data_IF_030062956124
#
_entry.id   IF_030062956124
#
_cell.length_a   1.000
_cell.length_b   1.000
_cell.length_c   1.000
_cell.angle_alpha   90.00
_cell.angle_beta   90.00
_cell.angle_gamma   90.00
#
_symmetry.space_group_name_H-M   'P 1'
#
loop_
_entity.id
_entity.type
_entity.pdbx_description
1 polymer ?
#
# COMPACT_ATOMS: atom_id res chain seq x y z
N UNK A 1 9.85 16.58 -12.07
CA UNK A 1 10.97 16.53 -10.87
C UNK A 1 11.17 14.57 -10.60
N UNK A 2 12.32 14.30 -10.07
CA UNK A 2 12.44 12.86 -9.72
C UNK A 2 12.35 12.75 -8.54
N UNK A 3 11.79 11.51 -7.97
CA UNK A 3 10.97 11.49 -6.86
C UNK A 3 11.89 9.89 -6.17
N UNK A 4 12.36 10.22 -5.17
CA UNK A 4 13.04 9.14 -4.64
C UNK A 4 14.31 9.74 -3.50
N UNK A 5 15.25 8.31 -3.03
CA UNK A 5 16.56 8.32 -2.12
C UNK A 5 17.62 8.44 -3.83
N UNK A 6 18.86 9.22 -2.62
CA UNK A 6 19.65 9.43 -3.34
C UNK A 6 20.55 9.19 -2.85
N UNK A 7 21.90 8.72 -3.06
CA UNK A 7 22.75 8.43 -1.53
C UNK A 7 24.32 8.48 -2.74
N UNK A 8 25.11 9.51 -2.13
CA UNK A 8 26.42 9.77 -2.51
C UNK A 8 27.59 8.89 -1.68
N UNK A 9 28.75 8.56 -2.68
CA UNK A 9 29.70 8.03 -1.72
C UNK A 9 30.92 8.94 -0.83
N UNK A 10 31.89 8.65 -0.81
CA UNK A 10 32.55 9.62 0.21
C UNK A 10 33.12 10.25 -0.90
N UNK A 11 33.00 9.97 -1.94
CA UNK A 11 33.96 11.01 -3.34
C UNK A 11 33.30 12.06 -3.74
N UNK A 12 31.56 11.77 -3.28
CA UNK A 12 30.81 12.81 -4.01
C UNK A 12 30.26 12.24 -5.14
N UNK A 13 30.30 10.91 -6.04
CA UNK A 13 30.27 10.55 -6.74
C UNK A 13 28.64 9.85 -6.25
N UNK A 14 27.78 10.13 -7.20
CA UNK A 14 26.21 9.37 -7.08
C UNK A 14 26.28 7.27 -7.36
N UNK A 15 26.24 7.26 -5.98
CA UNK A 15 26.55 5.36 -6.04
C UNK A 15 25.01 4.72 -6.01
N UNK A 16 23.30 5.02 -5.55
CA UNK A 16 22.65 5.01 -5.67
C UNK A 16 21.40 6.09 -6.26
N UNK A 17 20.73 5.73 -6.95
CA UNK A 17 19.43 6.71 -7.30
C UNK A 17 18.28 5.93 -7.40
N UNK A 18 17.38 6.72 -7.87
CA UNK A 18 16.14 5.86 -8.07
C UNK A 18 16.21 4.97 -9.17
N UNK A 19 17.13 5.05 -10.35
CA UNK A 19 17.02 3.94 -10.68
C UNK A 19 17.80 2.28 -10.93
N UNK A 20 19.01 2.83 -9.25
CA UNK A 20 19.31 1.92 -9.22
C UNK A 20 18.53 0.01 -8.73
N UNK A 21 17.43 0.10 -8.77
CA UNK A 21 16.74 -0.87 -8.35
C UNK A 21 15.89 -1.43 -9.11
N UNK A 22 15.70 -2.44 -9.72
CA UNK A 22 14.27 -3.22 -10.66
C UNK A 22 13.02 -3.09 -9.54
N UNK A 23 12.89 -3.39 -8.61
CA UNK A 23 11.67 -3.24 -7.96
C UNK A 23 12.29 -2.59 -6.30
N UNK A 24 11.66 -1.33 -5.94
CA UNK A 24 11.80 -0.91 -4.26
C UNK A 24 10.52 -0.50 -3.79
N UNK A 25 10.35 -0.23 -2.60
CA UNK A 25 9.64 0.41 -1.69
C UNK A 25 9.55 1.66 -1.70
N UNK A 26 8.60 2.51 -2.33
CA UNK A 26 8.37 3.82 -2.21
C UNK A 26 7.32 4.52 -1.21
N UNK A 27 6.38 3.84 -0.31
CA UNK A 27 5.80 3.67 0.67
C UNK A 27 5.52 2.77 1.58
N UNK A 28 5.50 2.47 2.62
CA UNK A 28 4.99 1.95 3.63
C UNK A 28 4.19 1.99 5.16
N UNK A 29 3.17 1.45 5.06
CA UNK A 29 1.97 2.31 6.47
C UNK A 29 1.44 1.00 6.92
N UNK A 30 1.10 1.64 7.95
CA UNK A 30 0.19 0.32 8.36
C UNK A 30 -1.15 1.15 8.56
N UNK A 31 -1.90 0.17 8.20
CA UNK A 31 -3.90 0.73 7.66
C UNK A 31 -4.79 -0.32 8.45
N UNK A 32 -5.58 0.29 8.87
CA UNK A 32 -6.72 -0.65 9.34
C UNK A 32 -8.59 0.41 9.30
N UNK A 33 -8.92 -0.43 9.06
CA UNK A 33 -10.54 0.14 8.89
C UNK A 33 -11.13 0.31 10.30
N UNK A 34 -11.73 1.92 10.08
CA UNK A 34 -11.87 2.53 11.00
C UNK A 34 -11.20 3.41 11.73
N UNK A 35 -9.76 3.75 11.11
CA UNK A 35 -8.84 4.81 11.72
C UNK A 35 -7.76 4.76 10.29
N UNK A 36 -7.75 6.32 10.40
CA UNK A 36 -8.03 7.29 11.43
C UNK A 36 -9.85 7.22 11.88
N UNK A 37 -10.94 7.27 10.45
CA UNK A 37 -11.93 7.49 10.76
C UNK A 37 -12.69 6.19 9.86
N UNK A 38 -14.21 6.11 10.54
CA UNK A 38 -15.05 5.13 9.90
C UNK A 38 -15.19 5.11 8.39
N UNK A 39 -14.82 4.12 7.31
CA UNK A 39 -14.87 3.67 5.83
C UNK A 39 -14.83 2.64 5.24
N UNK A 40 -15.64 2.38 4.25
CA UNK A 40 -15.26 1.37 2.96
C UNK A 40 -13.84 1.34 2.58
N UNK A 41 -13.85 2.63 2.42
CA UNK A 41 -12.39 3.17 1.67
C UNK A 41 -11.29 4.69 2.21
N UNK A 42 -10.29 4.10 2.07
CA UNK A 42 -9.04 5.13 2.37
C UNK A 42 -8.00 5.65 1.45
N UNK A 43 -8.12 6.70 0.72
CA UNK A 43 -7.44 7.35 -0.26
C UNK A 43 -6.16 7.55 0.70
N UNK A 44 -5.35 7.54 0.28
CA UNK A 44 -3.66 7.92 0.96
C UNK A 44 -3.08 8.38 -0.68
N UNK A 45 -2.42 9.64 -0.81
CA UNK A 45 -1.89 10.65 -1.44
C UNK A 45 -0.47 10.03 -0.93
N UNK A 46 0.01 9.64 -2.34
CA UNK A 46 1.83 8.85 -2.66
C UNK A 46 1.90 10.04 -3.88
N UNK A 47 2.78 11.01 -3.96
CA UNK A 47 3.04 11.98 -5.19
C UNK A 47 4.25 11.03 -5.60
N UNK A 48 4.17 11.28 -7.39
CA UNK A 48 4.94 10.28 -8.07
C UNK A 48 4.66 8.93 -8.11
N UNK A 49 3.30 8.14 -7.76
CA UNK A 49 2.78 6.91 -8.24
C UNK A 49 1.88 7.00 -9.18
N UNK A 50 2.09 6.24 -10.02
CA UNK A 50 1.14 5.84 -11.28
C UNK A 50 1.18 4.05 -11.58
N UNK A 51 -0.37 3.97 -11.92
CA UNK A 51 -0.42 2.38 -12.03
C UNK A 51 0.21 1.46 -13.21
N UNK A 52 1.08 2.04 -14.34
CA UNK A 52 1.72 2.10 -15.22
C UNK A 52 2.66 1.58 -14.62
N UNK A 53 3.60 2.14 -13.60
CA UNK A 53 4.99 1.60 -12.96
C UNK A 53 5.06 1.01 -11.62
N UNK A 54 3.59 1.35 -11.05
CA UNK A 54 4.01 0.91 -9.30
C UNK A 54 2.49 -0.10 -9.31
N UNK A 55 3.51 -1.01 -8.31
CA UNK A 55 2.50 -1.93 -7.50
C UNK A 55 2.16 -1.70 -6.48
N UNK A 56 0.98 -1.82 -5.72
CA UNK A 56 0.78 -2.32 -4.18
C UNK A 56 0.34 -3.33 -3.69
N UNK A 57 0.48 -3.79 -2.15
CA UNK A 57 -0.18 -4.61 -1.88
C UNK A 57 -0.13 -4.54 -0.34
N UNK A 58 -1.40 -4.95 0.14
CA UNK A 58 -1.38 -5.01 2.29
C UNK A 58 -0.93 -6.48 2.27
N UNK A 59 -0.07 -6.59 3.61
CA UNK A 59 -0.27 -7.63 4.08
C UNK A 59 -0.44 -7.50 5.27
N UNK A 60 -1.19 -8.67 5.73
CA UNK A 60 -1.99 -8.81 7.06
C UNK A 60 -0.43 -8.42 8.73
N UNK A 61 -0.73 -8.36 9.76
CA UNK A 61 0.51 -7.71 10.14
C UNK A 61 -0.31 -8.41 11.71
N UNK A 62 -1.37 -8.75 11.90
CA UNK A 62 -1.75 -9.50 13.31
C UNK A 62 -1.52 -11.49 12.58
N UNK A 63 -2.09 -11.88 14.01
CA UNK A 63 -1.58 -13.23 13.73
C UNK A 63 -3.53 -13.81 12.59
N UNK A 64 -3.08 -14.64 11.66
CA UNK A 64 -4.04 -14.72 10.66
C UNK A 64 -4.97 -15.86 11.28
N UNK A 65 -6.09 -15.61 11.44
CA UNK A 65 -7.10 -16.66 11.78
C UNK A 65 -7.64 -17.34 10.46
N UNK A 66 -7.73 -18.75 10.88
CA UNK A 66 -7.77 -19.86 9.94
C UNK A 66 -9.40 -20.01 9.57
N UNK A 67 -10.62 -19.60 11.10
CA UNK A 67 -11.60 -19.80 10.72
C UNK A 67 -12.47 -18.66 9.54
N UNK A 68 -12.91 -19.90 8.55
CA UNK A 68 -13.44 -19.60 7.28
C UNK A 68 -14.48 -18.13 7.34
N UNK A 69 -15.18 -18.29 8.45
CA UNK A 69 -16.09 -16.90 8.92
C UNK A 69 -15.44 -15.44 9.67
N UNK A 70 -14.27 -15.43 9.85
CA UNK A 70 -13.46 -14.21 10.63
C UNK A 70 -13.21 -13.13 9.53
N UNK A 71 -13.35 -12.23 10.31
CA UNK A 71 -13.34 -10.31 9.57
C UNK A 71 -12.09 -10.38 10.06
N UNK A 72 -10.89 -10.62 10.57
CA UNK A 72 -9.57 -10.31 11.21
C UNK A 72 -9.09 -11.36 9.83
N UNK A 73 -9.25 -12.08 9.04
CA UNK A 73 -8.87 -12.43 8.25
C UNK A 73 -9.04 -12.12 6.72
N UNK A 74 -9.91 -11.13 6.57
CA UNK A 74 -10.25 -10.54 5.35
C UNK A 74 -8.83 -9.63 5.39
N UNK A 75 -8.39 -9.93 3.76
CA UNK A 75 -7.30 -9.10 3.12
C UNK A 75 -7.82 -7.76 2.53
N UNK A 76 -7.31 -6.61 2.56
CA UNK A 76 -7.43 -5.41 1.97
C UNK A 76 -7.18 -5.11 0.51
N UNK A 77 -7.76 -4.88 0.04
CA UNK A 77 -7.42 -4.52 -1.92
C UNK A 77 -6.85 -3.11 -2.03
N UNK A 78 -5.50 -2.80 -2.15
CA UNK A 78 -5.18 -1.52 -2.60
C UNK A 78 -5.39 -1.22 -4.15
N UNK A 79 -6.15 -0.33 -4.74
CA UNK A 79 -6.08 -0.31 -5.83
C UNK A 79 -5.36 1.50 -6.29
N UNK A 80 -4.52 1.24 -7.05
CA UNK A 80 -3.62 2.03 -6.99
C UNK A 80 -4.17 3.47 -8.26
N UNK A 81 -4.08 4.78 -8.21
CA UNK A 81 -4.50 5.92 -8.67
C UNK A 81 -3.16 6.81 -9.19
N UNK A 82 -3.00 7.36 -10.22
CA UNK A 82 -2.54 8.73 -10.92
C UNK A 82 -2.03 9.62 -9.06
N UNK A 83 -1.23 9.33 -8.67
CA UNK A 83 -0.77 10.23 -7.41
C UNK A 83 -1.62 9.67 -5.86
N UNK A 84 -1.76 8.26 -5.91
CA UNK A 84 -1.80 8.08 -5.11
C UNK A 84 -2.71 6.42 -4.96
N UNK A 85 -2.86 6.12 -3.34
CA UNK A 85 -3.60 4.10 -3.55
C UNK A 85 -4.69 4.60 -2.77
N UNK A 86 -6.04 3.79 -3.27
CA UNK A 86 -7.13 4.17 -2.28
C UNK A 86 -7.05 2.59 -2.08
N UNK A 87 -7.32 2.23 -0.98
CA UNK A 87 -7.63 0.90 0.09
C UNK A 87 -9.21 0.75 0.08
N UNK A 88 -9.53 -0.49 -0.35
CA UNK A 88 -10.23 -0.99 0.22
C UNK A 88 -10.35 -2.09 1.21
N UNK A 89 -11.33 -1.78 2.12
CA UNK A 89 -11.43 -2.82 3.94
C UNK A 89 -12.23 -4.03 3.11
N UNK A 90 -12.85 -4.05 2.17
CA UNK A 90 -13.70 -5.42 1.73
C UNK A 90 -13.30 -5.54 0.15
N UNK A 91 -14.25 -6.31 -0.47
CA UNK A 91 -13.91 -6.84 -2.05
C UNK A 91 -14.82 -5.28 -2.88
N UNK A 92 -13.94 -4.40 -3.36
CA UNK A 92 -14.74 -3.62 -4.08
C UNK A 92 -15.90 -3.95 -5.39
N UNK A 93 -16.95 -2.75 -5.22
CA UNK A 93 -18.21 -2.97 -5.82
C UNK A 93 -18.85 -3.77 -4.79
N UNK A 94 -19.09 -4.58 -3.36
CA UNK A 94 -19.85 -5.19 -2.69
C UNK A 94 -20.94 -4.45 -2.30
N UNK A 95 -21.67 -5.03 -1.97
CA UNK A 95 -23.01 -4.24 -1.65
C UNK A 95 -23.48 -3.54 -0.17
N UNK A 96 -23.43 -2.81 -0.07
CA UNK A 96 -23.44 -1.49 1.29
C UNK A 96 -24.13 -2.89 2.48
N UNK A 97 -23.04 -2.91 3.57
CA UNK A 97 -23.19 -3.76 4.62
C UNK A 97 -22.76 -4.77 4.64
N UNK A 98 -21.66 -4.96 3.08
CA UNK A 98 -20.74 -6.54 3.25
C UNK A 98 -19.65 -6.15 4.08
N UNK A 99 -19.36 -7.22 5.06
CA UNK A 99 -18.40 -7.62 6.20
C UNK A 99 -16.91 -6.55 5.76
N UNK A 100 -16.32 -6.16 6.76
CA UNK A 100 -15.15 -5.52 6.10
C UNK A 100 -14.08 -6.14 7.24
N UNK A 101 -13.25 -6.39 6.42
CA UNK A 101 -11.47 -6.47 7.53
C UNK A 101 -11.20 -5.41 8.61
N UNK A 102 -11.07 -6.35 9.73
CA UNK A 102 -10.71 -5.90 11.06
C UNK A 102 -9.53 -5.39 11.48
N UNK A 103 -8.64 -6.59 10.71
CA UNK A 103 -7.06 -6.69 11.36
C UNK A 103 -6.22 -5.32 10.60
N UNK A 104 -5.44 -5.31 11.34
CA UNK A 104 -4.01 -3.91 10.77
C UNK A 104 -3.31 -5.54 10.12
N UNK A 105 -3.26 -4.05 9.13
CA UNK A 105 -2.53 -4.45 7.69
C UNK A 105 -1.57 -3.52 7.34
N UNK A 106 -0.56 -3.98 6.80
CA UNK A 106 0.83 -2.87 6.66
C UNK A 106 0.73 -3.20 4.48
N UNK A 107 0.15 -1.63 4.01
CA UNK A 107 0.70 -1.23 2.94
C UNK A 107 1.47 -0.80 2.65
N UNK A 108 2.10 -2.16 1.30
CA UNK A 108 3.19 -1.57 0.87
C UNK A 108 3.10 -1.18 -0.93
N UNK A 109 3.76 0.25 -1.21
CA UNK A 109 3.88 0.07 -2.44
C UNK A 109 5.51 0.32 -2.85
N UNK A 110 5.05 -0.41 -4.41
CA UNK A 110 7.07 -0.89 -4.95
C UNK A 110 6.80 0.10 -6.17
N UNK A 111 7.75 0.55 -6.65
CA UNK A 111 7.79 1.27 -8.15
C UNK A 111 8.41 0.15 -8.80
N UNK A 112 8.37 -0.49 -9.91
CA UNK A 112 8.90 -1.48 -10.69
C UNK A 112 9.48 -0.61 -11.94
N UNK A 113 10.50 -1.51 -12.75
CA UNK A 113 10.79 -0.95 -13.94
C UNK A 113 10.19 -2.54 -14.88
#
# INVERSE_FOLDING_TARGET
MSFGMRIWGPTGSLELDENSFTVRVIYSAVVQSGQPSPGYTRYISIPGVDPSTHSAVCVPIANYDTGGTSMYAIQYIPILSSGGVTIYFGQPGAPSGSSLGLAPQRLIVMRYR
#
